data_IF_341737031517
#
_entry.id   IF_341737031517
#
_cell.length_a   1.000
_cell.length_b   1.000
_cell.length_c   1.000
_cell.angle_alpha   90.00
_cell.angle_beta   90.00
_cell.angle_gamma   90.00
#
_symmetry.space_group_name_H-M   'P 1'
#
loop_
_entity.id
_entity.type
_entity.pdbx_description
1 polymer ?
#
# COMPACT_ATOMS: atom_id res chain seq x y z
N UNK A 1 -9.49 -11.75 13.29
CA UNK A 1 -10.27 -12.92 14.47
C UNK A 1 -9.00 -12.64 15.67
N UNK A 2 -7.80 -12.91 15.12
CA UNK A 2 -7.01 -12.99 16.32
C UNK A 2 -6.29 -11.45 17.16
N UNK A 3 -6.67 -10.64 16.52
CA UNK A 3 -6.65 -9.07 17.15
C UNK A 3 -7.85 -8.89 18.18
N UNK A 4 -9.06 -9.67 18.01
CA UNK A 4 -10.07 -9.50 19.15
C UNK A 4 -9.64 -10.15 20.29
N UNK A 5 -8.84 -11.42 20.28
CA UNK A 5 -8.58 -12.08 21.33
C UNK A 5 -7.18 -11.86 22.15
N UNK A 6 -6.44 -11.21 21.52
CA UNK A 6 -4.82 -10.80 21.90
C UNK A 6 -5.63 -9.22 22.74
N UNK A 7 -6.45 -8.37 22.88
CA UNK A 7 -6.69 -7.49 23.26
C UNK A 7 -8.25 -7.28 23.86
N UNK A 8 -8.75 -8.82 24.25
CA UNK A 8 -9.63 -8.89 25.09
C UNK A 8 -10.08 -9.13 26.34
N UNK A 9 -8.34 -9.52 26.64
CA UNK A 9 -8.07 -10.11 28.16
C UNK A 9 -8.31 -8.86 29.01
N UNK A 10 -8.25 -7.62 28.89
CA UNK A 10 -8.60 -6.66 29.67
C UNK A 10 -9.76 -5.95 29.25
N UNK A 11 -11.03 -5.69 29.20
CA UNK A 11 -11.88 -5.35 28.54
C UNK A 11 -12.34 -4.29 29.05
N UNK A 12 -11.02 -3.31 30.17
CA UNK A 12 -11.18 -2.49 30.58
C UNK A 12 -11.01 -0.88 29.42
N UNK A 13 -10.10 -1.48 28.44
CA UNK A 13 -8.79 -0.46 27.55
C UNK A 13 -9.04 -1.04 26.10
N UNK A 14 -10.36 -0.52 25.31
CA UNK A 14 -10.03 -1.12 23.82
C UNK A 14 -8.88 -0.66 23.09
N UNK A 15 -8.58 -1.75 22.30
CA UNK A 15 -7.16 -1.58 21.72
C UNK A 15 -6.79 0.27 20.74
N UNK A 16 -5.75 0.65 21.38
CA UNK A 16 -5.42 2.03 20.76
C UNK A 16 -5.72 2.01 19.01
N UNK A 17 -6.14 3.13 18.61
CA UNK A 17 -5.52 3.03 17.09
C UNK A 17 -4.54 3.89 16.74
N UNK A 18 -3.84 2.95 15.92
CA UNK A 18 -2.20 2.89 16.22
C UNK A 18 -1.56 3.91 14.52
N UNK A 19 -3.22 3.84 13.63
CA UNK A 19 -2.86 4.50 12.11
C UNK A 19 -2.07 3.39 11.63
N UNK A 20 -0.26 3.90 10.76
CA UNK A 20 0.26 3.17 10.13
C UNK A 20 1.01 2.17 10.76
N UNK A 21 1.70 2.35 12.00
CA UNK A 21 2.24 2.05 13.06
C UNK A 21 1.92 0.76 13.79
N UNK A 22 2.60 -0.36 13.62
CA UNK A 22 2.16 -1.75 13.90
C UNK A 22 1.82 -1.26 16.13
N UNK A 23 1.49 -2.16 16.64
CA UNK A 23 0.37 -1.72 18.14
C UNK A 23 1.56 -2.25 18.67
N UNK A 24 2.07 -3.37 18.37
CA UNK A 24 3.23 -4.02 19.82
C UNK A 24 4.61 -4.36 19.74
N UNK A 25 4.61 -4.36 18.01
CA UNK A 25 5.95 -3.98 17.87
C UNK A 25 6.79 -2.64 17.53
N UNK A 26 8.02 -2.26 17.68
CA UNK A 26 8.61 -1.28 17.39
C UNK A 26 9.89 -1.36 17.51
N UNK A 27 10.60 -1.10 16.05
CA UNK A 27 10.12 -0.10 15.32
C UNK A 27 9.25 -0.55 14.49
N UNK A 28 8.12 -0.10 14.16
CA UNK A 28 7.34 -0.93 12.60
C UNK A 28 6.51 -0.07 11.94
N UNK A 29 6.52 0.98 11.02
CA UNK A 29 5.64 1.80 10.45
C UNK A 29 6.54 2.66 9.58
N UNK A 30 6.11 3.82 9.72
CA UNK A 30 6.33 4.95 8.09
C UNK A 30 7.53 5.83 8.82
N UNK A 31 8.74 5.99 8.65
CA UNK A 31 9.35 7.03 9.36
C UNK A 31 10.44 7.84 7.99
N UNK A 32 10.46 9.14 8.43
CA UNK A 32 10.83 10.14 7.46
C UNK A 32 12.24 10.21 7.13
N UNK A 33 12.71 10.13 6.03
CA UNK A 33 14.56 10.56 5.48
C UNK A 33 14.39 12.16 5.43
N UNK A 34 15.68 12.35 5.16
CA UNK A 34 16.28 13.65 5.04
C UNK A 34 15.73 14.49 4.15
N UNK A 35 15.59 13.57 3.24
CA UNK A 35 14.91 14.46 1.69
C UNK A 35 13.51 14.14 1.44
N UNK A 36 12.76 14.37 2.68
CA UNK A 36 11.83 14.35 2.64
C UNK A 36 10.39 13.15 2.69
N UNK A 37 10.95 12.51 1.60
CA UNK A 37 10.59 11.22 1.62
C UNK A 37 10.41 9.97 2.87
N UNK A 38 9.34 8.98 2.53
CA UNK A 38 8.80 8.23 3.71
C UNK A 38 8.95 6.81 3.56
N UNK A 39 9.84 6.00 3.78
CA UNK A 39 10.45 4.45 4.76
C UNK A 39 9.47 4.04 5.23
N UNK A 40 8.58 2.79 4.88
CA UNK A 40 8.20 1.66 5.44
C UNK A 40 9.08 0.93 6.17
N UNK A 41 9.47 0.47 7.49
CA UNK A 41 10.00 -0.79 7.93
C UNK A 41 9.50 -1.58 8.90
N UNK A 42 9.74 -2.62 9.53
CA UNK A 42 9.42 -3.62 10.44
C UNK A 42 10.68 -4.65 10.75
N UNK A 43 10.84 -4.39 11.85
CA UNK A 43 11.69 -5.12 12.82
C UNK A 43 10.92 -6.65 13.53
N UNK A 44 11.00 -7.76 13.23
CA UNK A 44 10.50 -8.86 13.31
C UNK A 44 10.59 -9.47 14.41
N UNK A 45 12.20 -9.36 14.94
CA UNK A 45 12.62 -10.07 15.65
C UNK A 45 14.08 -9.41 16.49
N UNK A 46 14.60 -10.36 17.47
CA UNK A 46 15.91 -9.59 18.10
C UNK A 46 17.13 -9.21 17.42
N UNK A 47 17.22 -10.41 16.64
CA UNK A 47 18.24 -10.37 15.38
C UNK A 47 18.28 -9.20 14.20
N UNK A 48 17.49 -8.91 14.01
CA UNK A 48 17.25 -7.53 12.88
C UNK A 48 16.91 -6.41 13.97
N UNK A 49 17.05 -6.50 15.57
CA UNK A 49 17.05 -5.14 16.28
C UNK A 49 18.52 -5.06 16.23
N UNK A 50 19.10 -5.92 16.16
CA UNK A 50 21.04 -6.11 16.65
C UNK A 50 21.07 -5.24 15.50
N UNK A 51 21.23 -5.96 14.19
CA UNK A 51 21.64 -5.31 12.83
C UNK A 51 21.20 -4.11 12.66
N UNK A 52 19.83 -3.57 13.17
CA UNK A 52 19.75 -2.59 12.57
C UNK A 52 20.24 -1.40 13.69
N UNK A 53 20.57 -1.29 14.66
CA UNK A 53 21.43 -0.25 15.56
C UNK A 53 23.11 -0.64 15.38
N UNK A 54 23.44 -1.67 14.37
CA UNK A 54 24.64 -1.64 13.72
C UNK A 54 24.95 -0.91 12.66
N UNK A 55 24.27 -1.55 11.48
CA UNK A 55 24.21 -0.93 10.28
C UNK A 55 23.45 0.40 9.75
N UNK A 56 22.19 0.18 10.48
CA UNK A 56 21.60 1.40 10.00
C UNK A 56 21.53 2.51 10.80
N UNK A 57 21.50 1.93 11.94
CA UNK A 57 21.71 3.83 13.06
C UNK A 57 23.17 3.97 13.58
N UNK A 58 24.06 3.12 12.96
CA UNK A 58 25.83 3.37 13.24
C UNK A 58 25.94 3.50 14.86
N UNK A 59 24.72 3.16 15.85
CA UNK A 59 24.81 3.12 16.78
C UNK A 59 24.52 1.73 17.48
N UNK A 60 26.01 0.50 17.40
CA UNK A 60 25.81 -0.77 18.15
C UNK A 60 25.55 -0.75 19.73
N UNK A 61 25.93 0.16 20.44
CA UNK A 61 25.80 -0.17 21.96
C UNK A 61 24.22 0.06 22.14
N UNK A 62 23.29 0.64 21.38
CA UNK A 62 21.51 0.73 21.47
C UNK A 62 20.94 -0.67 21.56
N UNK A 63 21.66 -2.29 20.80
CA UNK A 63 21.02 -3.26 21.07
C UNK A 63 20.97 -3.72 22.38
N UNK A 64 22.13 -3.04 23.70
CA UNK A 64 22.16 -3.78 24.80
C UNK A 64 21.38 -2.27 25.93
N UNK A 65 21.07 -0.97 24.94
CA UNK A 65 20.39 -0.23 26.58
C UNK A 65 19.36 -1.49 26.89
N UNK A 66 19.22 -1.14 27.84
CA UNK A 66 18.06 -1.43 29.17
C UNK A 66 16.83 -1.03 28.37
N UNK A 67 16.22 0.27 27.99
CA UNK A 67 15.68 0.80 27.15
C UNK A 67 15.09 0.01 26.24
N UNK A 68 16.21 -0.02 25.33
CA UNK A 68 15.45 -1.21 23.96
C UNK A 68 15.97 -2.36 23.46
N UNK A 69 16.49 -2.81 24.35
CA UNK A 69 16.65 -4.56 24.38
C UNK A 69 15.68 -5.68 24.13
N UNK A 70 14.88 -5.44 24.31
CA UNK A 70 13.55 -6.32 24.17
C UNK A 70 12.53 -5.47 23.33
N UNK A 71 11.44 -6.48 22.79
CA UNK A 71 10.51 -5.72 21.74
C UNK A 71 9.49 -4.87 22.73
N UNK A 72 9.40 -5.18 24.04
CA UNK A 72 8.12 -4.42 24.99
C UNK A 72 8.81 -3.36 25.34
N UNK A 73 10.26 -3.40 25.61
CA UNK A 73 10.91 -2.09 26.44
C UNK A 73 11.00 -1.16 25.38
N UNK A 74 11.25 -1.15 23.71
CA UNK A 74 11.41 -0.28 22.63
C UNK A 74 9.71 0.11 22.33
N UNK A 75 8.96 -0.12 22.41
CA UNK A 75 7.39 -0.05 22.36
C UNK A 75 6.69 0.69 23.68
N UNK A 76 7.64 0.56 25.05
CA UNK A 76 7.35 1.37 26.06
C UNK A 76 7.71 2.67 25.51
N UNK A 77 8.88 2.95 25.25
CA UNK A 77 9.90 3.95 25.08
C UNK A 77 10.23 4.39 23.45
N UNK A 78 8.92 3.97 22.80
CA UNK A 78 8.90 4.47 21.49
C UNK A 78 9.21 5.77 21.07
N UNK A 79 8.40 6.73 21.77
CA UNK A 79 8.67 8.16 21.66
C UNK A 79 10.40 8.57 21.63
N UNK A 80 11.20 9.06 22.36
CA UNK A 80 13.03 8.70 22.59
C UNK A 80 13.25 7.59 21.29
N UNK A 81 13.12 6.57 21.18
CA UNK A 81 13.61 5.57 19.95
C UNK A 81 12.88 5.84 18.64
N UNK A 82 12.02 6.73 18.93
CA UNK A 82 11.86 7.45 17.37
C UNK A 82 12.42 8.72 16.70
N UNK A 83 12.53 9.26 17.85
CA UNK A 83 13.50 10.58 17.99
C UNK A 83 14.70 10.14 17.34
N UNK A 84 15.54 9.20 17.89
CA UNK A 84 17.04 8.61 17.82
C UNK A 84 16.74 8.07 16.16
N UNK A 85 15.61 7.68 15.76
CA UNK A 85 16.11 6.58 14.41
C UNK A 85 15.52 8.04 13.38
N UNK A 86 15.10 8.91 13.95
CA UNK A 86 14.67 10.35 12.74
C UNK A 86 16.11 11.31 12.88
N UNK A 87 16.84 11.63 13.59
CA UNK A 87 18.24 12.11 13.83
C UNK A 87 18.94 11.29 12.90
N UNK A 88 18.82 10.39 13.54
CA UNK A 88 19.74 9.41 12.28
C UNK A 88 18.85 9.58 10.58
N UNK A 89 18.33 9.08 10.13
CA UNK A 89 17.44 8.95 9.03
C UNK A 89 17.39 10.76 8.54
N UNK A 90 17.68 11.90 8.78
CA UNK A 90 17.72 13.41 8.86
C UNK A 90 18.76 13.64 7.98
N UNK A 91 19.60 12.49 8.27
CA UNK A 91 21.00 13.39 7.62
C UNK A 91 21.23 12.02 6.51
N UNK A 92 20.52 11.46 6.61
CA UNK A 92 20.35 10.11 4.66
C UNK A 92 19.01 10.99 3.95
N UNK A 93 19.24 10.60 3.22
CA UNK A 93 17.92 10.31 2.01
C UNK A 93 17.56 9.02 2.24
N UNK A 94 16.34 8.89 1.11
CA UNK A 94 15.26 7.08 1.19
C UNK A 94 16.34 6.42 0.65
N UNK A 95 16.69 6.83 -0.46
CA UNK A 95 17.70 6.11 -1.02
C UNK A 95 18.87 5.18 -0.25
N UNK A 96 19.48 6.10 0.25
CA UNK A 96 20.63 5.68 1.57
C UNK A 96 19.60 4.57 2.21
N UNK A 97 18.55 5.57 3.32
CA UNK A 97 18.15 3.93 3.85
C UNK A 97 17.47 3.07 3.54
N UNK A 98 17.07 2.96 2.58
CA UNK A 98 16.88 1.58 1.86
C UNK A 98 18.24 0.79 2.02
N UNK A 99 18.88 1.28 1.31
CA UNK A 99 20.33 0.54 1.20
C UNK A 99 20.67 -0.18 2.16
N UNK A 100 20.82 0.43 3.31
CA UNK A 100 21.52 0.47 4.32
C UNK A 100 20.31 -0.75 5.02
N UNK A 101 19.47 -0.71 4.88
CA UNK A 101 17.94 -1.33 5.44
C UNK A 101 18.18 -2.77 4.81
N UNK A 102 18.39 -2.91 3.72
CA UNK A 102 18.49 -3.86 2.16
C UNK A 102 19.98 -5.01 2.79
N UNK A 103 21.17 -3.97 2.76
CA UNK A 103 21.84 -5.05 3.70
C UNK A 103 22.18 -5.49 4.53
N UNK A 104 21.14 -5.10 5.69
CA UNK A 104 20.64 -5.81 7.04
C UNK A 104 20.16 -6.56 6.85
N UNK A 105 19.20 -7.07 5.90
CA UNK A 105 17.71 -7.79 5.53
C UNK A 105 16.78 -7.42 6.04
N UNK A 106 16.41 -5.83 6.37
CA UNK A 106 15.46 -5.79 7.38
C UNK A 106 14.27 -5.44 6.30
N UNK A 107 12.55 -5.83 6.79
CA UNK A 107 12.18 -5.62 5.38
C UNK A 107 11.57 -4.24 5.65
N UNK A 108 11.79 -3.40 4.43
CA UNK A 108 11.21 -2.32 3.76
C UNK A 108 10.09 -2.12 2.60
N UNK A 109 9.87 -0.64 2.56
CA UNK A 109 9.27 -0.09 1.24
C UNK A 109 8.77 1.23 1.41
N UNK A 110 9.19 1.74 0.27
CA UNK A 110 9.33 3.39 0.17
C UNK A 110 7.31 3.47 -0.04
N UNK A 111 7.35 4.37 0.05
CA UNK A 111 6.16 5.16 0.11
C UNK A 111 5.75 5.60 -0.72
N UNK A 112 5.13 5.04 -2.13
CA UNK A 112 4.98 5.70 -3.26
C UNK A 112 3.23 6.57 -3.26
N UNK A 113 3.66 7.51 -3.95
CA UNK A 113 2.42 8.38 -4.74
C UNK A 113 1.89 7.63 -5.88
N UNK A 114 0.90 8.37 -6.39
CA UNK A 114 0.34 8.25 -7.74
C UNK A 114 1.45 7.73 -9.03
N UNK A 115 2.12 8.71 -8.81
CA UNK A 115 2.98 8.89 -10.17
C UNK A 115 4.24 7.67 -10.19
N UNK A 116 4.09 7.79 -8.77
CA UNK A 116 5.39 6.49 -8.25
C UNK A 116 5.09 5.35 -8.75
N UNK A 117 3.35 4.87 -8.49
CA UNK A 117 2.90 3.92 -8.85
C UNK A 117 2.35 3.45 -10.06
N UNK A 118 2.33 4.44 -10.90
CA UNK A 118 2.06 4.45 -12.41
C UNK A 118 3.08 3.88 -12.86
N UNK A 119 4.36 4.59 -12.89
CA UNK A 119 5.69 4.25 -12.76
C UNK A 119 6.52 2.61 -12.42
N UNK A 120 5.79 2.23 -11.12
CA UNK A 120 6.04 1.23 -10.70
C UNK A 120 6.83 0.03 -11.65
N UNK A 121 8.10 -0.41 -11.09
CA UNK A 121 9.13 -1.33 -12.26
C UNK A 121 8.46 -2.85 -12.27
N UNK A 122 7.53 -3.24 -10.91
CA UNK A 122 7.15 -4.72 -11.23
C UNK A 122 5.79 -4.77 -11.88
N UNK A 123 4.98 -3.57 -11.86
CA UNK A 123 3.89 -3.42 -12.99
C UNK A 123 3.90 -3.26 -14.32
N UNK A 124 5.16 -2.68 -14.61
CA UNK A 124 6.07 -2.27 -16.14
C UNK A 124 6.84 -4.11 -16.22
N UNK A 125 7.13 -4.94 -15.64
CA UNK A 125 7.86 -5.99 -15.83
C UNK A 125 6.78 -7.02 -16.34
N UNK A 126 5.63 -6.60 -15.54
CA UNK A 126 4.59 -8.02 -14.94
C UNK A 126 3.61 -7.35 -16.25
N UNK A 127 3.59 -6.26 -17.20
CA UNK A 127 3.13 -5.94 -18.14
C UNK A 127 1.80 -5.84 -17.76
N UNK A 128 1.58 -5.30 -16.75
CA UNK A 128 -0.36 -4.85 -15.82
C UNK A 128 -0.70 -3.93 -16.62
N UNK A 129 -0.13 -2.90 -16.90
CA UNK A 129 -0.95 -2.00 -18.03
C UNK A 129 -1.35 -2.40 -19.34
N UNK A 130 -2.40 -2.14 -19.75
CA UNK A 130 -3.13 -2.52 -21.14
C UNK A 130 -3.64 -1.29 -21.57
N UNK A 131 -3.98 -0.74 -22.94
CA UNK A 131 -4.67 0.62 -23.40
C UNK A 131 -6.07 -0.17 -23.93
N UNK A 132 -7.02 0.63 -23.25
CA UNK A 132 -8.43 -0.01 -23.15
C UNK A 132 -9.05 1.46 -24.13
N UNK A 133 -9.63 1.10 -24.95
CA UNK A 133 -10.74 2.05 -25.97
C UNK A 133 -12.07 3.02 -25.38
N UNK A 134 -12.06 3.82 -25.46
CA UNK A 134 -12.90 4.88 -24.66
C UNK A 134 -13.32 5.64 -25.78
N UNK A 135 -14.69 6.29 -25.14
CA UNK A 135 -15.28 7.71 -26.47
C UNK A 135 -14.38 8.81 -25.93
N UNK A 136 -13.40 8.78 -25.54
CA UNK A 136 -12.16 10.46 -25.57
C UNK A 136 -11.09 9.45 -26.35
N UNK A 137 -10.87 8.94 -26.52
CA UNK A 137 -9.49 8.13 -26.99
C UNK A 137 -9.30 6.73 -26.22
N UNK A 138 -7.73 6.37 -26.54
CA UNK A 138 -7.18 5.46 -25.91
C UNK A 138 -7.16 5.57 -24.27
N UNK A 139 -7.08 4.89 -23.37
CA UNK A 139 -7.00 4.96 -22.24
C UNK A 139 -5.98 3.68 -21.37
N UNK A 140 -4.94 3.96 -20.33
CA UNK A 140 -4.53 2.92 -19.54
C UNK A 140 -4.99 2.48 -18.72
N UNK A 141 -5.12 1.46 -18.26
CA UNK A 141 -6.04 0.85 -17.69
C UNK A 141 -5.33 -0.62 -16.34
N UNK A 142 -5.24 -0.59 -15.57
CA UNK A 142 -4.36 -1.75 -14.86
C UNK A 142 -5.46 -2.55 -14.48
N UNK A 143 -4.92 -4.33 -14.83
CA UNK A 143 -5.11 -5.19 -15.32
C UNK A 143 -5.31 -6.10 -13.95
N UNK A 144 -6.91 -6.66 -13.75
CA UNK A 144 -7.65 -6.85 -12.43
C UNK A 144 -6.31 -7.86 -11.55
N UNK A 145 -6.25 -8.15 -10.38
CA UNK A 145 -5.79 -8.73 -9.51
C UNK A 145 -5.65 -10.04 -9.93
N UNK A 146 -4.75 -10.81 -9.05
CA UNK A 146 -5.53 -12.13 -9.28
C UNK A 146 -4.81 -13.08 -11.10
N UNK A 147 -3.99 -12.42 -11.23
CA UNK A 147 -3.33 -13.36 -13.02
C UNK A 147 -3.30 -14.52 -12.43
N UNK A 148 -3.66 -15.36 -13.61
CA UNK A 148 -3.69 -16.89 -13.64
C UNK A 148 -3.41 -17.25 -15.03
N UNK A 149 -2.91 -18.50 -15.30
CA UNK A 149 -2.88 -18.51 -16.92
C UNK A 149 -4.65 -19.67 -17.61
N UNK A 150 -5.37 -19.98 -16.61
CA UNK A 150 -6.61 -20.35 -16.43
C UNK A 150 -7.89 -19.55 -17.26
N UNK A 151 -7.52 -18.18 -17.14
CA UNK A 151 -8.63 -17.42 -18.55
C UNK A 151 -7.54 -16.11 -18.77
N UNK A 152 -8.09 -15.22 -19.57
CA UNK A 152 -7.66 -14.12 -20.08
C UNK A 152 -8.69 -12.89 -19.82
N UNK A 153 -8.06 -11.64 -19.14
CA UNK A 153 -9.28 -10.89 -18.64
C UNK A 153 -9.64 -10.07 -19.93
N UNK A 154 -10.81 -9.73 -19.51
CA UNK A 154 -11.63 -9.36 -20.73
C UNK A 154 -11.56 -7.78 -20.31
N UNK A 155 -10.97 -7.37 -21.04
CA UNK A 155 -10.28 -5.70 -20.97
C UNK A 155 -11.40 -4.49 -22.74
N UNK A 156 -12.17 -5.13 -22.46
CA UNK A 156 -12.84 -4.43 -23.32
C UNK A 156 -13.40 -3.04 -23.70
N UNK A 157 -13.79 -2.29 -24.36
CA UNK A 157 -13.88 -0.78 -24.61
C UNK A 157 -14.62 -0.41 -23.60
N UNK A 158 -14.70 0.81 -23.53
CA UNK A 158 -15.41 1.40 -22.01
C UNK A 158 -16.54 2.26 -23.43
N UNK A 159 -18.02 2.01 -23.24
CA UNK A 159 -19.29 2.30 -24.29
C UNK A 159 -19.32 4.09 -23.72
N UNK A 160 -19.81 4.14 -24.80
CA UNK A 160 -20.59 5.50 -25.08
C UNK A 160 -21.83 5.58 -23.86
N UNK A 161 -22.23 6.62 -23.72
CA UNK A 161 -23.75 6.84 -22.76
C UNK A 161 -24.51 6.29 -23.67
N UNK A 162 -25.86 5.40 -23.68
CA UNK A 162 -26.40 5.07 -24.42
C UNK A 162 -26.15 3.53 -25.31
N UNK A 163 -24.90 3.40 -25.04
CA UNK A 163 -24.62 2.30 -26.87
C UNK A 163 -25.32 1.33 -26.55
N UNK A 164 -25.52 0.42 -25.17
CA UNK A 164 -26.43 -0.64 -24.97
C UNK A 164 -28.56 -0.25 -25.08
N UNK A 165 -28.48 0.88 -24.93
CA UNK A 165 -29.97 1.52 -24.59
C UNK A 165 -30.87 0.44 -25.64
N UNK A 166 -30.33 0.50 -26.72
CA UNK A 166 -31.68 -0.47 -27.94
C UNK A 166 -31.27 -1.83 -27.32
N UNK A 167 -30.02 -2.34 -27.84
CA UNK A 167 -30.04 -3.75 -27.17
C UNK A 167 -30.56 -4.18 -26.11
N UNK A 168 -30.41 -3.57 -24.97
CA UNK A 168 -31.29 -3.97 -24.03
C UNK A 168 -32.85 -3.89 -24.03
N UNK A 169 -33.49 -2.60 -24.77
CA UNK A 169 -34.69 -2.70 -24.54
C UNK A 169 -35.36 -3.84 -25.79
N UNK A 170 -34.59 -4.09 -27.09
CA UNK A 170 -34.75 -5.49 -27.58
C UNK A 170 -35.01 -6.22 -26.77
N UNK A 171 -33.65 -6.90 -25.75
CA UNK A 171 -33.70 -7.81 -25.14
C UNK A 171 -34.81 -7.99 -24.23
N UNK A 172 -35.55 -6.79 -23.63
CA UNK A 172 -36.49 -7.19 -22.93
C UNK A 172 -37.81 -6.83 -23.38
N UNK A 173 -38.14 -7.36 -25.27
CA UNK A 173 -39.03 -7.38 -25.70
C UNK A 173 -39.74 -6.06 -26.50
N UNK A 174 -39.41 -4.86 -26.10
CA UNK A 174 -40.04 -3.74 -26.68
C UNK A 174 -39.53 -3.78 -28.45
N UNK A 175 -40.64 -3.17 -29.23
CA UNK A 175 -40.50 -2.96 -30.98
C UNK A 175 -39.67 -1.99 -30.78
N UNK A 176 -38.97 -1.82 -31.99
CA UNK A 176 -38.17 -1.03 -32.77
C UNK A 176 -39.24 -0.03 -33.12
N UNK A 177 -40.25 0.60 -32.86
CA UNK A 177 -41.48 1.55 -32.49
C UNK A 177 -41.82 2.25 -31.28
N UNK A 178 -41.62 1.54 -30.56
CA UNK A 178 -41.77 1.40 -29.27
C UNK A 178 -40.53 2.25 -28.48
N UNK A 179 -38.85 1.72 -29.06
CA UNK A 179 -38.22 2.37 -28.93
C UNK A 179 -37.61 3.52 -29.80
N UNK A 180 -37.96 3.98 -31.02
CA UNK A 180 -38.46 5.02 -31.36
C UNK A 180 -38.85 5.99 -30.87
N UNK A 181 -40.41 5.82 -30.46
CA UNK A 181 -41.10 6.66 -29.36
C UNK A 181 -40.26 7.30 -28.10
N UNK A 182 -39.90 6.10 -27.50
CA UNK A 182 -39.15 6.35 -26.67
C UNK A 182 -38.06 7.54 -26.64
N UNK A 183 -37.28 7.36 -27.73
CA UNK A 183 -36.48 8.23 -28.12
C UNK A 183 -36.84 9.77 -28.36
N UNK A 184 -37.72 9.82 -29.04
CA UNK A 184 -38.70 10.94 -29.93
C UNK A 184 -39.27 11.67 -28.59
N UNK A 185 -39.70 11.13 -27.14
CA UNK A 185 -40.12 11.89 -25.61
C UNK A 185 -39.01 11.75 -25.29
N UNK A 186 -37.73 11.44 -25.56
CA UNK A 186 -36.23 12.24 -24.73
C UNK A 186 -36.44 11.49 -23.32
N UNK A 187 -36.79 10.01 -23.17
CA UNK A 187 -36.96 8.99 -22.29
C UNK A 187 -36.13 8.29 -22.34
N UNK A 188 -34.40 8.00 -23.40
CA UNK A 188 -33.89 7.67 -23.42
C UNK A 188 -33.06 8.07 -24.46
#
# INVERSE_FOLDING_TARGET
MGYAMYYSTDRASPPPRTGATHATIYPYGPFKAGDGKTIMLGLQNEREWELFCEKVLDQPALAKDPRFEKNFKRNENRIELQQIILDRFTSLTSEQVIAKLDAAQIANASLNDMHQFWDHEQLKARQRWVSVDSPKGQIPALLPPGVNNAYQYRMDKIPSVGEHTVAILTELGYSDTEIAKLKQDQSI
#
